data_IF_583978701161
#
_entry.id   IF_583978701161
#
_cell.length_a   1.000
_cell.length_b   1.000
_cell.length_c   1.000
_cell.angle_alpha   90.00
_cell.angle_beta   90.00
_cell.angle_gamma   90.00
#
_symmetry.space_group_name_H-M   'P 1'
#
loop_
_entity.id
_entity.type
_entity.pdbx_description
1 polymer ?
#
# COMPACT_ATOMS: atom_id res chain seq x y z
N UNK A 1 -26.91 4.20 54.54
CA UNK A 1 -27.59 3.37 53.21
C UNK A 1 -26.54 3.11 52.23
N UNK A 2 -26.09 2.10 51.97
CA UNK A 2 -25.20 1.17 51.10
C UNK A 2 -26.33 1.47 49.76
N UNK A 3 -25.40 2.59 48.59
CA UNK A 3 -26.09 2.01 47.18
C UNK A 3 -26.00 3.19 46.22
N UNK A 4 -24.35 3.64 45.69
CA UNK A 4 -24.53 3.76 44.06
C UNK A 4 -22.81 4.29 43.90
N UNK A 5 -22.20 2.80 44.04
CA UNK A 5 -21.10 2.76 43.29
C UNK A 5 -21.84 2.24 41.84
N UNK A 6 -21.75 2.90 41.04
CA UNK A 6 -21.68 3.21 39.75
C UNK A 6 -20.57 3.19 39.56
N UNK A 7 -19.51 2.54 39.88
CA UNK A 7 -18.44 2.32 39.06
C UNK A 7 -18.96 2.18 37.12
N UNK A 8 -18.69 3.32 36.71
CA UNK A 8 -18.88 3.44 35.34
C UNK A 8 -17.21 3.35 35.43
N UNK A 9 -17.16 1.46 34.51
CA UNK A 9 -16.50 1.02 33.78
C UNK A 9 -17.05 1.34 32.63
N UNK A 10 -15.64 2.50 32.38
CA UNK A 10 -15.41 3.29 31.11
C UNK A 10 -15.15 1.83 30.52
N UNK A 11 -15.66 1.61 29.30
CA UNK A 11 -15.43 0.51 28.88
C UNK A 11 -14.41 1.18 27.36
N UNK A 12 -13.68 1.54 27.50
CA UNK A 12 -12.89 2.19 26.65
C UNK A 12 -12.28 0.69 25.25
N UNK A 13 -13.24 1.38 24.40
CA UNK A 13 -13.27 0.27 22.80
C UNK A 13 -12.20 0.87 22.44
N UNK A 14 -10.56 0.18 22.64
CA UNK A 14 -9.92 0.44 21.88
C UNK A 14 -10.46 0.37 20.19
N UNK A 15 -10.46 1.38 19.63
CA UNK A 15 -10.59 1.11 17.85
C UNK A 15 -9.07 0.97 17.49
N UNK A 16 -8.92 -0.83 17.25
CA UNK A 16 -7.86 -0.76 17.01
C UNK A 16 -7.34 -0.36 15.12
N UNK A 17 -7.14 0.93 14.73
CA UNK A 17 -7.03 1.17 13.83
C UNK A 17 -5.98 0.14 12.85
N UNK A 18 -6.65 -0.69 12.18
CA UNK A 18 -6.06 -1.75 11.27
C UNK A 18 -4.79 -1.33 9.93
N UNK A 19 -3.42 -0.92 10.58
CA UNK A 19 -2.87 -0.37 9.76
C UNK A 19 -2.52 -1.07 8.60
N UNK A 20 -2.98 -0.96 7.24
CA UNK A 20 -2.39 -1.30 6.09
C UNK A 20 -1.20 -1.32 6.16
N UNK A 21 0.04 -2.15 5.89
CA UNK A 21 1.33 -2.41 5.96
C UNK A 21 1.98 -1.23 4.93
N UNK A 22 2.57 -0.41 5.48
CA UNK A 22 2.66 0.57 4.31
C UNK A 22 3.49 0.06 3.00
N UNK A 23 3.68 -1.00 2.66
CA UNK A 23 4.15 -1.86 1.52
C UNK A 23 2.67 -2.49 0.61
N UNK A 24 1.79 -2.22 1.24
CA UNK A 24 0.56 -2.67 0.41
C UNK A 24 -0.73 -1.04 0.46
N UNK A 25 -0.31 -0.16 0.94
CA UNK A 25 -0.84 1.15 1.20
C UNK A 25 -1.04 1.23 -0.34
N UNK A 26 -2.79 2.13 -0.62
CA UNK A 26 -3.03 3.30 -1.89
C UNK A 26 -1.78 4.35 -2.03
N UNK A 27 -1.12 4.10 -3.34
CA UNK A 27 -0.51 5.46 -3.83
C UNK A 27 -0.73 5.89 -4.78
N UNK A 28 -2.25 6.27 -4.94
CA UNK A 28 -2.43 6.96 -6.17
C UNK A 28 -3.81 6.75 -6.88
N UNK A 29 -4.49 7.15 -7.59
CA UNK A 29 -5.66 6.96 -8.20
C UNK A 29 -6.52 8.23 -8.53
N UNK A 30 -7.53 8.03 -9.33
CA UNK A 30 -8.14 9.72 -9.21
C UNK A 30 -8.70 9.84 -7.92
N UNK A 31 -9.15 11.26 -7.34
CA UNK A 31 -9.54 11.59 -6.19
C UNK A 31 -8.72 11.34 -4.56
N UNK A 32 -7.62 10.29 -4.96
CA UNK A 32 -6.77 10.00 -4.09
C UNK A 32 -5.60 11.26 -3.98
N UNK A 33 -6.17 11.80 -2.34
CA UNK A 33 -5.20 12.89 -1.76
C UNK A 33 -4.37 12.29 -0.77
N UNK A 34 -4.04 11.60 -0.50
CA UNK A 34 -3.26 10.38 0.24
C UNK A 34 -1.49 10.36 0.14
N UNK A 35 -0.65 9.35 0.68
CA UNK A 35 0.62 9.77 0.21
C UNK A 35 0.67 9.23 -1.27
N UNK A 36 1.33 9.49 -2.35
CA UNK A 36 1.79 9.14 -3.20
C UNK A 36 3.21 8.17 -3.53
N UNK A 37 4.08 8.25 -2.10
CA UNK A 37 4.94 7.79 -2.21
C UNK A 37 5.00 6.60 -1.42
N UNK A 38 5.70 5.68 -2.07
CA UNK A 38 5.79 3.60 -1.75
C UNK A 38 6.94 3.55 -1.16
N UNK A 39 6.85 2.97 0.12
CA UNK A 39 7.99 2.73 1.07
C UNK A 39 9.51 1.60 0.04
N UNK A 40 10.50 2.05 0.79
CA UNK A 40 12.21 1.50 -0.31
C UNK A 40 11.48 0.02 -0.70
N UNK A 41 11.93 -0.18 -1.71
CA UNK A 41 11.45 -1.66 -2.27
C UNK A 41 9.70 -2.16 -2.47
N UNK A 42 9.43 -0.75 -2.65
CA UNK A 42 8.11 -1.12 -3.56
C UNK A 42 7.87 0.05 -4.27
N UNK A 43 6.90 -0.21 -5.32
CA UNK A 43 6.60 0.62 -6.39
C UNK A 43 5.10 1.05 -6.16
N UNK A 44 4.55 2.09 -6.85
CA UNK A 44 3.33 2.42 -6.83
C UNK A 44 3.05 1.95 -7.96
N UNK A 45 1.92 1.25 -8.28
CA UNK A 45 1.72 0.04 -9.70
C UNK A 45 0.31 0.62 -9.60
N UNK A 46 -0.61 1.13 -10.60
CA UNK A 46 -1.76 1.23 -11.01
C UNK A 46 -2.36 -0.49 -11.27
N UNK A 47 -3.81 -0.50 -10.72
CA UNK A 47 -4.45 -1.59 -10.74
C UNK A 47 -5.93 -1.45 -11.66
N UNK A 48 -6.52 0.03 -11.19
CA UNK A 48 -7.38 0.73 -11.67
C UNK A 48 -7.78 2.34 -11.50
N UNK A 49 -7.98 3.10 -12.58
CA UNK A 49 -8.07 4.25 -12.34
C UNK A 49 -8.14 5.05 -10.64
N UNK A 50 -8.79 4.51 -10.00
CA UNK A 50 -9.23 5.23 -8.83
C UNK A 50 -8.57 4.58 -7.87
N UNK A 51 -7.19 3.32 -8.02
CA UNK A 51 -7.03 2.67 -6.85
C UNK A 51 -5.23 2.36 -7.52
N UNK A 52 -4.76 2.66 -7.06
CA UNK A 52 -3.00 2.42 -7.33
C UNK A 52 -2.31 1.64 -5.74
N UNK A 53 -1.46 1.16 -5.76
CA UNK A 53 -1.24 -0.19 -4.78
C UNK A 53 0.30 0.17 -5.01
N UNK A 54 1.04 -0.14 -3.84
CA UNK A 54 2.50 0.16 -3.53
C UNK A 54 2.59 -1.60 -3.71
N UNK A 55 3.30 -1.84 -4.35
CA UNK A 55 3.63 -3.60 -4.95
C UNK A 55 5.23 -3.82 -4.89
N UNK A 56 6.10 -4.71 -4.14
CA UNK A 56 7.05 -5.33 -4.50
C UNK A 56 7.72 -4.99 -6.06
N UNK A 57 8.38 -4.25 -6.16
CA UNK A 57 9.39 -4.59 -7.27
C UNK A 57 9.60 -5.68 -7.91
N UNK A 58 9.04 -6.20 -9.14
CA UNK A 58 9.13 -6.88 -9.73
C UNK A 58 10.60 -7.37 -10.30
N UNK A 59 11.44 -8.08 -10.25
CA UNK A 59 12.74 -8.47 -10.27
C UNK A 59 12.67 -7.82 -11.88
N UNK A 60 13.89 -7.17 -12.18
CA UNK A 60 13.74 -6.76 -13.59
C UNK A 60 13.92 -7.83 -14.46
N UNK A 61 13.11 -7.28 -15.45
CA UNK A 61 12.60 -8.34 -16.57
C UNK A 61 14.38 -8.39 -16.85
N UNK A 62 15.35 -10.42 -17.10
CA UNK A 62 16.17 -10.23 -17.48
C UNK A 62 16.24 -9.98 -19.26
N UNK A 63 16.73 -8.74 -19.46
CA UNK A 63 16.85 -8.41 -20.71
C UNK A 63 17.96 -8.96 -20.83
N UNK A 64 17.74 -10.10 -21.88
CA UNK A 64 17.96 -10.90 -23.07
C UNK A 64 18.13 -9.64 -24.04
N UNK A 65 19.48 -9.00 -24.27
CA UNK A 65 18.94 -8.10 -25.46
C UNK A 65 19.54 -8.37 -26.34
N UNK A 66 18.33 -9.21 -27.23
CA UNK A 66 18.41 -9.67 -28.11
C UNK A 66 19.14 -8.67 -29.41
N UNK A 67 20.53 -8.21 -29.08
CA UNK A 67 21.15 -7.95 -30.39
C UNK A 67 20.48 -8.31 -31.49
N UNK A 68 19.86 -7.17 -32.27
CA UNK A 68 19.70 -7.61 -33.66
C UNK A 68 20.54 -7.62 -34.75
N UNK A 69 21.34 -8.73 -34.70
CA UNK A 69 22.89 -8.90 -35.89
C UNK A 69 21.96 -8.91 -37.15
N UNK A 70 22.66 -7.67 -37.51
CA UNK A 70 22.30 -6.41 -39.05
C UNK A 70 23.52 -7.88 -39.62
N UNK A 71 22.56 -9.32 -40.82
CA UNK A 71 23.04 -9.99 -41.42
C UNK A 71 22.94 -8.77 -42.85
N UNK A 72 23.77 -8.31 -43.65
CA UNK A 72 23.83 -8.19 -44.89
C UNK A 72 24.62 -8.93 -45.51
N UNK A 73 23.63 -9.43 -46.91
CA UNK A 73 23.91 -10.54 -47.79
C UNK A 73 22.85 -9.88 -48.97
#
# INVERSE_FOLDING_TARGET
>A
MIRSTLLILALSIALAAGQIPPYLGQCGGIDYTGTTTCVSGTVCTELDPFYYQCLPEAPPPTSISSVPTSTNS
#
